data_IF_942879004981
#
_entry.id   IF_942879004981
#
_cell.length_a   1.000
_cell.length_b   1.000
_cell.length_c   1.000
_cell.angle_alpha   90.00
_cell.angle_beta   90.00
_cell.angle_gamma   90.00
#
_symmetry.space_group_name_H-M   'P 1'
#
loop_
_entity.id
_entity.type
_entity.pdbx_description
1 polymer ?
#
# COMPACT_ATOMS: atom_id res chain seq x y z
N UNK A 1 18.67 3.07 -6.21
CA UNK A 1 17.38 4.35 -6.09
C UNK A 1 16.65 4.35 -7.60
N UNK A 2 15.15 3.84 -7.21
CA UNK A 2 14.14 3.68 -8.34
C UNK A 2 13.87 5.00 -9.57
N UNK A 3 14.36 4.94 -10.24
CA UNK A 3 13.51 5.71 -11.09
C UNK A 3 12.36 5.95 -11.95
N UNK A 4 11.54 6.31 -12.31
CA UNK A 4 10.08 6.55 -13.06
C UNK A 4 10.12 6.41 -14.08
N UNK A 5 9.40 4.73 -14.37
CA UNK A 5 9.13 3.85 -15.87
C UNK A 5 8.29 4.36 -16.97
N UNK A 6 8.32 4.31 -17.96
CA UNK A 6 7.62 4.15 -18.98
C UNK A 6 6.81 3.19 -19.23
N UNK A 7 7.28 2.12 -18.89
CA UNK A 7 6.59 0.37 -18.42
C UNK A 7 6.15 0.31 -17.35
N UNK A 8 5.03 -0.52 -16.77
CA UNK A 8 4.00 -0.59 -15.58
C UNK A 8 4.87 -1.94 -15.17
N UNK A 9 5.56 -1.45 -14.06
CA UNK A 9 6.31 -2.56 -13.66
C UNK A 9 5.69 -3.02 -12.12
N UNK A 10 5.95 -4.14 -11.49
CA UNK A 10 5.46 -4.85 -10.43
C UNK A 10 6.65 -5.10 -9.62
N UNK A 11 6.21 -5.93 -8.19
CA UNK A 11 7.39 -6.21 -6.98
C UNK A 11 6.47 -6.41 -6.07
N UNK A 12 6.70 -7.64 -5.68
CA UNK A 12 6.61 -8.49 -4.45
C UNK A 12 7.41 -7.78 -3.01
N UNK A 13 6.59 -7.66 -2.08
CA UNK A 13 7.28 -6.94 -0.60
C UNK A 13 6.58 -7.67 0.43
N UNK A 14 7.25 -7.79 1.34
CA UNK A 14 6.69 -8.76 2.61
C UNK A 14 6.00 -7.24 3.57
N UNK A 15 4.76 -8.03 4.04
CA UNK A 15 3.83 -7.49 5.02
C UNK A 15 4.69 -7.31 5.93
N UNK A 16 5.16 -6.22 7.24
CA UNK A 16 5.64 -6.14 8.27
C UNK A 16 4.44 -5.70 9.34
N UNK A 17 5.27 -5.63 10.76
CA UNK A 17 4.03 -6.00 12.19
C UNK A 17 4.32 -3.97 11.57
N UNK A 18 3.30 -3.29 12.68
CA UNK A 18 2.61 -1.74 12.20
C UNK A 18 4.15 -1.55 13.39
N UNK A 19 4.09 -1.83 14.34
CA UNK A 19 5.44 -1.26 14.91
C UNK A 19 6.71 -1.02 14.42
N UNK A 20 7.14 -2.02 13.33
CA UNK A 20 8.20 -1.61 12.44
C UNK A 20 8.24 -0.04 11.92
N UNK A 21 7.01 0.00 11.14
CA UNK A 21 6.67 1.30 10.71
C UNK A 21 6.77 2.47 12.07
N UNK A 22 6.05 2.15 13.14
CA UNK A 22 5.49 3.46 14.18
C UNK A 22 7.05 3.46 14.35
N UNK A 23 8.29 2.92 14.43
CA UNK A 23 9.59 3.37 15.31
C UNK A 23 10.32 3.74 14.10
N UNK A 24 9.93 3.53 12.48
CA UNK A 24 10.58 4.43 11.40
C UNK A 24 9.96 5.51 11.48
N UNK A 25 8.77 5.70 11.68
CA UNK A 25 7.98 7.10 11.12
C UNK A 25 7.95 7.64 12.43
N UNK A 26 8.22 7.47 13.89
CA UNK A 26 8.00 8.26 14.81
C UNK A 26 8.07 9.87 15.06
N UNK A 27 8.82 10.22 13.93
CA UNK A 27 9.47 11.63 14.53
C UNK A 27 8.61 12.29 13.19
N UNK A 28 7.81 11.63 12.39
CA UNK A 28 6.86 12.05 11.30
C UNK A 28 5.39 12.34 10.99
N UNK A 29 5.01 11.10 11.90
CA UNK A 29 3.63 10.82 11.59
C UNK A 29 3.87 9.62 12.73
N UNK A 30 1.88 9.97 13.27
CA UNK A 30 1.53 8.54 13.91
C UNK A 30 1.03 7.40 12.79
N UNK A 31 1.51 6.39 13.55
CA UNK A 31 1.12 5.15 12.27
C UNK A 31 -0.12 4.03 13.49
N UNK A 32 -1.52 4.04 13.28
CA UNK A 32 -2.07 3.20 13.25
C UNK A 32 -2.36 2.15 12.54
N UNK A 33 -3.36 0.94 13.16
CA UNK A 33 -3.98 -0.05 12.76
C UNK A 33 -4.78 0.47 10.92
N UNK A 34 -4.63 1.41 11.08
CA UNK A 34 -6.01 2.05 9.69
C UNK A 34 -4.72 2.41 8.38
N UNK A 35 -3.18 1.62 8.80
CA UNK A 35 -2.08 1.74 8.05
C UNK A 35 -1.67 0.00 7.76
N UNK A 36 -0.77 -0.06 6.45
CA UNK A 36 -0.26 -1.60 6.55
C UNK A 36 1.03 -0.92 6.55
N UNK A 37 2.10 -1.27 7.13
CA UNK A 37 3.70 -1.45 6.88
C UNK A 37 3.97 -2.40 6.06
N UNK A 38 4.73 -2.07 4.73
CA UNK A 38 5.22 -3.13 3.87
C UNK A 38 6.43 -2.94 3.27
N UNK A 39 7.29 -4.08 2.44
CA UNK A 39 8.43 -3.47 2.13
C UNK A 39 10.01 -3.43 2.98
N UNK A 40 10.94 -2.70 2.62
CA UNK A 40 11.75 -1.98 3.61
C UNK A 40 13.12 -2.68 3.19
N UNK A 41 13.17 -3.68 2.07
CA UNK A 41 14.20 -4.07 0.96
C UNK A 41 14.42 -3.46 0.21
N UNK A 42 16.22 -3.28 0.01
CA UNK A 42 16.97 -2.80 -0.99
C UNK A 42 16.00 -2.79 -2.14
N UNK A 43 16.16 -1.80 -3.06
CA UNK A 43 15.85 -2.41 -4.43
C UNK A 43 14.11 -2.55 -4.50
N UNK A 44 12.91 -2.91 -3.55
CA UNK A 44 11.90 -3.19 -3.68
C UNK A 44 11.24 -2.54 -2.99
N UNK A 45 10.50 -1.97 -3.53
CA UNK A 45 9.68 -0.49 -3.09
C UNK A 45 8.51 0.13 -4.35
N UNK A 46 7.62 0.63 -3.69
CA UNK A 46 6.57 1.35 -4.65
C UNK A 46 7.59 2.60 -4.56
N UNK A 47 7.59 3.77 -5.46
CA UNK A 47 8.28 4.52 -5.72
C UNK A 47 7.47 5.59 -6.42
N UNK A 48 7.77 7.25 -6.46
CA UNK A 48 7.28 8.32 -6.97
C UNK A 48 6.87 8.24 -8.64
N UNK A 49 5.47 8.40 -7.76
CA UNK A 49 4.61 8.02 -9.54
C UNK A 49 3.61 6.93 -9.24
N UNK A 50 3.45 6.08 -8.36
CA UNK A 50 2.91 4.90 -7.86
C UNK A 50 1.60 5.27 -6.43
N UNK A 51 1.91 6.92 -6.05
CA UNK A 51 1.22 7.27 -5.23
C UNK A 51 -0.86 6.95 -5.38
N UNK A 52 -1.31 6.21 -4.96
CA UNK A 52 -2.56 6.03 -4.99
C UNK A 52 -2.91 4.40 -5.11
N UNK A 53 -1.60 4.17 -5.70
CA UNK A 53 -1.60 2.94 -6.52
C UNK A 53 -2.38 1.80 -5.58
N UNK A 54 -2.53 0.53 -6.61
CA UNK A 54 -2.78 -0.71 -5.48
C UNK A 54 -1.41 -1.68 -4.83
N UNK A 55 -1.70 -2.01 -3.44
CA UNK A 55 -1.05 -3.10 -3.19
C UNK A 55 -2.22 -4.26 -3.00
N UNK A 56 -1.97 -5.28 -3.83
CA UNK A 56 -2.22 -6.86 -4.27
C UNK A 56 -1.77 -8.03 -3.64
N UNK A 57 -2.73 -9.16 -3.44
CA UNK A 57 -1.86 -10.08 -3.55
C UNK A 57 -2.96 -11.18 -3.53
N UNK A 58 -3.14 -12.27 -3.79
CA UNK A 58 -3.79 -13.42 -4.61
C UNK A 58 -4.71 -13.77 -3.08
N UNK A 59 -5.79 -13.52 -3.57
CA UNK A 59 -7.37 -14.38 -2.37
C UNK A 59 -7.94 -15.38 -3.54
N UNK A 60 -8.48 -16.46 -2.29
CA UNK A 60 -10.04 -17.11 -3.08
C UNK A 60 -10.99 -16.67 -2.76
N UNK A 61 -11.57 -16.26 -4.17
CA UNK A 61 -13.08 -16.17 -3.89
C UNK A 61 -13.89 -17.01 -4.93
N UNK A 62 -15.01 -17.74 -4.29
CA UNK A 62 -15.70 -18.59 -4.85
C UNK A 62 -14.62 -19.93 -5.37
N UNK A 63 -13.73 -20.63 -4.47
CA UNK A 63 -12.69 -21.45 -5.23
C UNK A 63 -11.84 -21.06 -6.21
N UNK A 64 -11.59 -19.78 -6.16
CA UNK A 64 -11.00 -19.30 -7.71
C UNK A 64 -9.86 -17.77 -7.30
N UNK A 65 -8.62 -17.97 -8.07
CA UNK A 65 -7.81 -17.30 -7.16
C UNK A 65 -8.07 -15.98 -7.80
N UNK A 66 -8.32 -14.74 -7.17
CA UNK A 66 -8.04 -13.44 -7.84
C UNK A 66 -6.92 -12.24 -7.00
N UNK A 67 -6.43 -11.84 -7.78
CA UNK A 67 -5.51 -10.45 -6.89
C UNK A 67 -6.94 -9.84 -6.42
N UNK A 68 -6.59 -9.48 -5.04
CA UNK A 68 -7.79 -8.31 -4.02
C UNK A 68 -6.34 -7.65 -4.18
N UNK A 69 -7.42 -6.41 -3.71
CA UNK A 69 -6.29 -5.10 -3.41
C UNK A 69 -6.45 -5.03 -2.13
N UNK A 70 -5.47 -4.96 -1.08
CA UNK A 70 -5.29 -4.71 0.45
C UNK A 70 -4.92 -3.59 0.73
N UNK A 71 -4.27 -2.89 0.00
CA UNK A 71 -4.18 -1.08 0.53
C UNK A 71 -3.60 -0.18 -0.40
N UNK A 72 -3.44 1.11 -0.39
CA UNK A 72 -3.33 2.04 -1.43
C UNK A 72 -2.31 2.65 -0.75
N UNK A 73 -1.19 2.61 -1.49
CA UNK A 73 0.18 3.30 -1.67
C UNK A 73 -0.37 5.50 -1.08
N UNK A 74 0.31 5.17 -0.05
CA UNK A 74 0.03 6.38 1.02
C UNK A 74 1.07 6.96 1.27
N UNK A 75 2.37 6.89 1.83
CA UNK A 75 3.32 7.87 1.90
C UNK A 75 5.03 6.56 2.39
N UNK A 76 5.96 6.94 2.03
CA UNK A 76 7.37 6.38 2.48
C UNK A 76 8.11 7.47 2.42
N UNK A 77 9.62 6.73 2.19
CA UNK A 77 10.84 7.47 2.21
C UNK A 77 11.14 8.20 0.59
N UNK A 78 11.53 9.30 1.01
CA UNK A 78 12.00 9.98 -0.05
C UNK A 78 12.77 8.93 -1.70
N UNK A 79 13.35 8.26 -1.07
CA UNK A 79 14.42 7.91 -2.18
C UNK A 79 13.17 6.14 -2.06
N UNK A 80 12.74 5.66 -2.87
CA UNK A 80 12.14 4.16 -2.75
C UNK A 80 13.49 3.17 -2.83
N UNK A 81 13.01 2.04 -2.78
CA UNK A 81 13.95 0.76 -1.77
C UNK A 81 15.53 0.75 -1.44
N UNK A 82 14.91 1.41 0.03
CA UNK A 82 15.75 1.89 1.10
C UNK A 82 15.65 0.84 1.74
N UNK A 83 16.60 0.01 2.45
CA UNK A 83 17.35 -0.82 3.10
C UNK A 83 16.59 -0.36 4.84
N UNK A 84 15.74 -1.46 5.07
CA UNK A 84 15.15 -0.71 6.26
C UNK A 84 13.91 0.06 6.58
N UNK A 85 13.72 0.84 5.32
CA UNK A 85 12.92 2.31 5.30
C UNK A 85 11.34 1.59 4.69
N UNK A 86 10.50 0.85 5.32
CA UNK A 86 8.99 0.30 4.68
C UNK A 86 8.38 1.28 4.56
N UNK A 87 7.29 1.26 3.43
CA UNK A 87 6.22 2.01 2.83
C UNK A 87 4.80 2.15 3.64
N UNK A 88 4.54 2.80 3.76
CA UNK A 88 2.91 3.10 4.15
C UNK A 88 1.90 2.88 2.95
N UNK A 89 1.08 1.76 3.67
CA UNK A 89 -0.55 1.86 2.77
C UNK A 89 -1.27 2.36 3.50
N UNK A 90 -2.44 2.30 2.99
CA UNK A 90 -3.80 2.69 3.76
C UNK A 90 -4.68 0.95 3.62
N UNK A 91 -4.70 0.59 4.87
CA UNK A 91 -5.91 -0.45 4.91
C UNK A 91 -7.21 -0.64 4.70
N UNK A 92 -7.23 -0.92 3.12
CA UNK A 92 -8.59 -1.21 2.45
C UNK A 92 -10.28 -1.46 3.84
N UNK A 93 -9.18 -2.61 4.70
CA UNK A 93 -10.17 -3.63 5.32
C UNK A 93 -10.84 -2.62 6.54
N UNK A 94 -10.28 -1.60 6.80
CA UNK A 94 -10.39 -0.32 7.42
C UNK A 94 -11.70 0.47 7.44
N UNK A 95 -11.91 0.49 5.65
CA UNK A 95 -12.60 1.58 5.26
C UNK A 95 -13.64 0.84 4.41
N UNK A 96 -13.76 -0.46 4.60
CA UNK A 96 -15.00 -1.20 4.03
C UNK A 96 -16.43 -0.85 3.80
N UNK A 97 -16.78 -0.56 5.06
CA UNK A 97 -18.10 0.52 5.08
C UNK A 97 -18.25 1.96 4.64
N UNK A 98 -17.40 2.99 4.77
CA UNK A 98 -17.34 3.56 4.16
C UNK A 98 -17.33 4.01 2.62
N UNK A 99 -16.77 2.74 1.93
CA UNK A 99 -15.93 2.28 0.16
C UNK A 99 -17.96 1.61 0.20
N UNK A 100 -18.79 0.90 0.74
CA UNK A 100 -19.90 0.42 0.31
C UNK A 100 -20.86 1.36 0.61
N UNK A 101 -20.70 2.69 1.71
CA UNK A 101 -21.77 3.27 1.04
C UNK A 101 -21.74 4.31 0.29
N UNK A 102 -20.47 4.63 -0.60
CA UNK A 102 -20.23 5.35 -1.12
C UNK A 102 -20.20 4.78 -2.75
N UNK A 103 -20.40 3.35 -2.54
CA UNK A 103 -20.46 2.68 -3.94
C UNK A 103 -21.77 3.59 -4.93
N UNK A 104 -22.88 4.08 -4.06
CA UNK A 104 -23.91 4.90 -5.16
C UNK A 104 -23.48 4.84 -5.59
N UNK A 105 -23.95 4.76 -7.35
CA UNK A 105 -24.09 5.53 -8.44
C UNK A 105 -24.72 7.01 -8.06
N UNK A 106 -24.26 7.90 -8.71
CA UNK A 106 -24.99 9.15 -8.70
C UNK A 106 -26.04 8.78 -9.96
N UNK A 107 -27.08 8.63 -9.62
CA UNK A 107 -28.46 8.40 -10.25
C UNK A 107 -28.77 9.48 -11.54
N UNK A 108 -28.04 10.54 -11.42
CA UNK A 108 -27.94 11.47 -12.10
C UNK A 108 -26.78 11.88 -13.15
N UNK A 109 -27.30 11.00 -14.53
CA UNK A 109 -26.17 11.32 -15.84
C UNK A 109 -27.54 10.75 -16.39
#
# INVERSE_FOLDING_TARGET
>A
MGYKSSELMKVSIPVLQISDCQKNYKRFASITTNQICAGGYKGKDSCGGDSGGPLQYVGLIDGTSRFIQYGIVSYGPKHCGINGQPGIYTRISKYMEWILDNLKPSLDE
#
